data_IF_519140195046
#
_entry.id   IF_519140195046
#
_cell.length_a   1.000
_cell.length_b   1.000
_cell.length_c   1.000
_cell.angle_alpha   90.00
_cell.angle_beta   90.00
_cell.angle_gamma   90.00
#
_symmetry.space_group_name_H-M   'P 1'
#
loop_
_entity.id
_entity.type
_entity.pdbx_description
1 polymer ?
#
# COMPACT_ATOMS: atom_id res chain seq x y z
N UNK A 1 -52.90 -13.26 -1.85
CA UNK A 1 -54.03 -14.17 -2.59
C UNK A 1 -53.46 -15.40 -1.63
N UNK A 2 -54.99 -15.89 -1.38
CA UNK A 2 -54.60 -17.43 -0.24
C UNK A 2 -54.23 -18.10 -1.31
N UNK A 3 -53.25 -19.36 -1.31
CA UNK A 3 -53.43 -20.56 -1.90
C UNK A 3 -54.60 -21.35 -2.15
N UNK A 4 -55.24 -21.46 -1.43
CA UNK A 4 -56.50 -22.00 -1.30
C UNK A 4 -57.73 -21.36 -3.01
N UNK A 5 -57.27 -19.93 -2.98
CA UNK A 5 -58.28 -19.65 -4.14
C UNK A 5 -57.44 -20.22 -5.67
N UNK A 6 -56.21 -21.03 -5.69
CA UNK A 6 -55.18 -20.34 -7.30
C UNK A 6 -55.55 -22.13 -7.55
N UNK A 7 -55.74 -22.17 -9.14
CA UNK A 7 -55.32 -23.31 -9.77
C UNK A 7 -53.91 -23.57 -9.59
N UNK A 8 -54.34 -25.34 -9.94
CA UNK A 8 -52.55 -25.90 -9.72
C UNK A 8 -51.49 -25.47 -10.70
N UNK A 9 -51.94 -24.60 -12.10
CA UNK A 9 -51.39 -24.34 -12.80
C UNK A 9 -50.50 -23.19 -12.19
N UNK A 10 -51.84 -22.53 -11.78
CA UNK A 10 -51.16 -20.93 -11.18
C UNK A 10 -49.97 -21.24 -9.93
N UNK A 11 -50.47 -22.14 -8.62
CA UNK A 11 -49.41 -22.25 -7.67
C UNK A 11 -48.29 -23.04 -8.29
N UNK A 12 -48.06 -23.53 -9.76
CA UNK A 12 -46.58 -24.22 -9.91
C UNK A 12 -45.76 -23.23 -10.92
N UNK A 13 -46.57 -21.99 -11.47
CA UNK A 13 -45.83 -21.03 -12.27
C UNK A 13 -45.37 -19.75 -10.71
N UNK A 14 -46.18 -19.24 -9.78
CA UNK A 14 -45.93 -18.90 -8.70
C UNK A 14 -44.46 -19.27 -8.33
N UNK A 15 -44.36 -20.72 -8.09
CA UNK A 15 -43.29 -21.10 -6.89
C UNK A 15 -41.94 -21.57 -8.03
N UNK A 16 -42.17 -21.26 -9.77
CA UNK A 16 -41.41 -21.50 -10.53
C UNK A 16 -39.86 -20.10 -10.63
N UNK A 17 -41.12 -18.76 -10.73
CA UNK A 17 -41.14 -17.74 -10.43
C UNK A 17 -40.15 -17.36 -8.95
N UNK A 18 -40.20 -18.08 -8.22
CA UNK A 18 -39.34 -18.10 -6.61
C UNK A 18 -38.06 -19.28 -6.88
N UNK A 19 -37.91 -19.68 -8.10
CA UNK A 19 -37.10 -20.46 -7.93
C UNK A 19 -37.04 -21.97 -7.89
N UNK A 20 -38.38 -22.67 -7.80
CA UNK A 20 -38.89 -23.76 -7.46
C UNK A 20 -38.63 -24.35 -9.06
N UNK A 21 -38.56 -25.76 -8.59
CA UNK A 21 -37.92 -26.49 -10.23
C UNK A 21 -39.09 -28.04 -9.91
N UNK A 22 -39.89 -28.32 -10.88
CA UNK A 22 -40.10 -29.65 -10.65
C UNK A 22 -38.87 -30.80 -11.19
N UNK A 23 -38.84 -31.94 -10.17
CA UNK A 23 -38.49 -33.19 -10.33
C UNK A 23 -38.05 -33.97 -12.09
N UNK A 24 -38.67 -33.69 -12.64
CA UNK A 24 -38.42 -33.70 -14.08
C UNK A 24 -37.82 -32.60 -14.43
N UNK A 25 -37.64 -31.31 -14.16
CA UNK A 25 -36.53 -30.14 -14.57
C UNK A 25 -34.84 -30.31 -13.74
N UNK A 26 -34.81 -31.20 -12.71
CA UNK A 26 -33.92 -31.14 -11.62
C UNK A 26 -32.49 -32.04 -12.53
N UNK A 27 -32.03 -31.16 -12.79
CA UNK A 27 -30.34 -31.70 -12.97
C UNK A 27 -29.31 -31.90 -11.88
N UNK A 28 -29.48 -33.11 -11.55
CA UNK A 28 -28.32 -33.22 -10.42
C UNK A 28 -28.47 -34.74 -9.44
N UNK A 29 -27.85 -34.91 -8.45
CA UNK A 29 -28.01 -35.27 -7.32
C UNK A 29 -29.62 -35.37 -6.77
N UNK A 30 -30.49 -35.64 -6.41
CA UNK A 30 -31.64 -35.36 -5.69
C UNK A 30 -31.31 -34.76 -4.18
N UNK A 31 -32.22 -33.58 -4.11
CA UNK A 31 -32.29 -32.93 -2.73
C UNK A 31 -31.99 -33.52 -1.74
N UNK A 32 -31.22 -33.59 -0.83
CA UNK A 32 -30.78 -34.32 0.56
C UNK A 32 -32.61 -34.55 1.28
N UNK A 33 -33.29 -33.97 0.89
CA UNK A 33 -34.48 -33.72 1.90
C UNK A 33 -35.88 -34.37 0.77
N UNK A 34 -35.76 -34.72 -0.65
CA UNK A 34 -36.29 -35.06 -1.40
C UNK A 34 -36.94 -33.99 -1.68
N UNK A 35 -37.69 -34.16 -3.05
CA UNK A 35 -38.65 -33.17 -3.83
C UNK A 35 -39.86 -32.35 -3.35
N UNK A 36 -40.12 -31.40 -2.73
CA UNK A 36 -41.31 -30.70 -2.06
C UNK A 36 -42.15 -30.08 -3.35
N UNK A 37 -43.84 -30.26 -3.07
CA UNK A 37 -44.48 -30.15 -3.88
C UNK A 37 -44.83 -28.17 -4.33
N UNK A 38 -44.76 -27.83 -5.16
CA UNK A 38 -44.86 -26.10 -5.47
C UNK A 38 -45.90 -26.21 -4.64
N UNK A 39 -46.82 -25.52 -3.72
CA UNK A 39 -47.76 -25.49 -2.62
C UNK A 39 -46.95 -25.68 -1.42
N UNK A 40 -46.28 -27.19 -1.35
CA UNK A 40 -45.56 -26.89 0.13
C UNK A 40 -44.27 -25.92 -0.10
N UNK A 41 -43.67 -25.41 -1.02
CA UNK A 41 -42.91 -24.59 -1.36
C UNK A 41 -43.03 -23.26 -1.68
N UNK A 42 -44.22 -22.40 -1.76
CA UNK A 42 -44.99 -21.39 -1.36
C UNK A 42 -45.24 -21.09 -0.02
N UNK A 43 -45.92 -22.30 0.63
CA UNK A 43 -45.85 -22.15 1.98
C UNK A 43 -44.97 -21.97 3.26
N UNK A 44 -43.79 -22.38 2.48
CA UNK A 44 -42.36 -22.41 3.22
C UNK A 44 -41.65 -20.87 2.91
N UNK A 45 -41.93 -20.18 1.63
CA UNK A 45 -42.08 -19.18 0.94
C UNK A 45 -42.35 -18.21 2.04
N UNK A 46 -43.46 -18.17 1.95
CA UNK A 46 -44.37 -17.27 2.76
C UNK A 46 -44.08 -17.13 4.26
N UNK A 47 -43.80 -18.17 5.03
CA UNK A 47 -43.57 -18.42 6.35
C UNK A 47 -42.28 -17.17 6.23
N UNK A 48 -41.27 -18.02 5.94
CA UNK A 48 -39.99 -17.35 5.64
C UNK A 48 -39.90 -16.14 5.35
N UNK A 49 -40.33 -15.43 3.97
CA UNK A 49 -40.68 -13.79 3.35
C UNK A 49 -40.53 -12.54 4.61
N UNK A 50 -41.66 -12.91 5.40
CA UNK A 50 -41.56 -11.61 6.44
C UNK A 50 -40.49 -11.86 7.57
N UNK A 51 -39.56 -12.78 7.47
CA UNK A 51 -38.34 -12.77 8.21
C UNK A 51 -37.34 -12.27 7.47
N UNK A 52 -36.92 -12.77 5.96
CA UNK A 52 -35.68 -12.22 5.46
C UNK A 52 -36.27 -10.71 4.93
N UNK A 53 -37.48 -10.30 4.42
CA UNK A 53 -38.02 -9.28 4.54
C UNK A 53 -37.31 -8.67 5.76
N UNK A 54 -37.60 -8.79 7.21
CA UNK A 54 -37.00 -7.72 8.38
C UNK A 54 -35.76 -7.77 8.79
N UNK A 55 -34.96 -9.06 8.42
CA UNK A 55 -33.41 -9.21 8.22
C UNK A 55 -32.69 -8.15 7.36
N UNK A 56 -33.61 -8.20 5.69
CA UNK A 56 -33.15 -7.43 4.87
C UNK A 56 -33.18 -5.53 5.10
N UNK A 57 -34.43 -5.40 5.98
CA UNK A 57 -34.52 -3.64 6.24
C UNK A 57 -33.47 -3.48 7.68
N UNK A 58 -32.81 -4.28 8.61
CA UNK A 58 -32.22 -4.46 9.52
C UNK A 58 -30.67 -4.54 8.90
N UNK A 59 -30.65 -5.27 7.95
CA UNK A 59 -29.09 -5.19 7.27
C UNK A 59 -29.05 -3.58 6.44
N UNK A 60 -30.45 -3.11 5.98
CA UNK A 60 -30.08 -1.75 5.27
C UNK A 60 -30.02 -0.57 6.35
N UNK A 61 -30.75 -0.67 7.72
CA UNK A 61 -30.06 -0.03 8.64
C UNK A 61 -28.88 0.01 8.91
N UNK A 62 -28.57 -0.88 9.50
CA UNK A 62 -27.12 -1.30 9.86
C UNK A 62 -26.02 -0.64 8.71
N UNK A 63 -26.42 -0.72 8.03
CA UNK A 63 -25.75 -0.02 7.14
C UNK A 63 -25.36 1.21 6.33
N UNK A 64 -26.75 1.71 6.75
CA UNK A 64 -26.62 3.23 6.85
C UNK A 64 -25.79 3.66 7.50
N UNK A 65 -26.11 3.36 8.90
CA UNK A 65 -25.61 3.33 10.30
C UNK A 65 -24.05 3.32 9.75
N UNK A 66 -23.38 2.57 9.54
CA UNK A 66 -22.32 2.21 9.60
C UNK A 66 -21.84 3.06 8.78
N UNK A 67 -22.24 3.46 7.64
CA UNK A 67 -22.11 4.62 6.61
C UNK A 67 -21.64 5.85 7.04
N UNK A 68 -22.91 6.13 7.63
CA UNK A 68 -22.82 7.51 8.65
C UNK A 68 -21.88 7.58 9.84
N UNK A 69 -21.27 6.48 10.13
CA UNK A 69 -20.33 6.10 11.08
C UNK A 69 -18.82 6.48 10.91
N UNK A 70 -18.82 5.70 9.54
CA UNK A 70 -17.69 6.36 8.76
C UNK A 70 -17.23 7.78 8.67
N UNK A 71 -18.07 8.27 7.68
CA UNK A 71 -18.10 9.61 7.18
C UNK A 71 -17.84 10.46 8.50
N UNK A 72 -18.36 10.36 9.53
CA UNK A 72 -18.05 11.13 10.95
C UNK A 72 -16.51 10.67 11.23
N UNK A 73 -16.07 9.09 10.97
CA UNK A 73 -14.65 9.00 11.76
C UNK A 73 -13.76 9.96 10.63
N UNK A 74 -14.33 9.76 8.94
CA UNK A 74 -13.17 10.50 8.32
C UNK A 74 -13.23 11.85 8.84
N UNK A 75 -14.74 12.72 8.81
CA UNK A 75 -14.53 14.15 9.53
C UNK A 75 -13.90 14.36 10.43
N UNK A 76 -13.65 13.42 11.80
CA UNK A 76 -12.86 13.47 12.78
C UNK A 76 -11.18 13.82 12.25
N UNK A 77 -11.42 12.48 11.56
CA UNK A 77 -9.53 12.57 11.11
C UNK A 77 -9.35 13.52 10.39
N UNK A 78 -9.86 14.02 9.28
CA UNK A 78 -9.81 15.71 8.86
C UNK A 78 -9.86 16.63 9.76
N UNK A 79 -10.40 16.91 10.93
CA UNK A 79 -10.33 17.97 11.35
C UNK A 79 -8.66 17.90 12.42
N UNK A 80 -8.65 16.49 12.75
CA UNK A 80 -7.28 16.09 13.95
C UNK A 80 -6.36 16.48 12.80
N UNK A 81 -6.65 15.81 11.42
CA UNK A 81 -5.20 16.29 10.57
C UNK A 81 -4.78 17.65 10.71
N UNK A 82 -6.41 18.12 10.01
CA UNK A 82 -6.37 19.80 10.48
C UNK A 82 -5.61 20.76 11.92
N UNK A 83 -5.94 20.21 13.12
CA UNK A 83 -5.97 20.35 14.34
C UNK A 83 -4.01 20.51 14.18
N UNK A 84 -3.74 19.63 14.11
CA UNK A 84 -2.26 19.14 14.08
C UNK A 84 -1.34 19.70 13.27
N UNK A 85 -1.44 19.80 11.93
CA UNK A 85 -0.88 20.86 10.89
C UNK A 85 -0.62 22.52 10.99
N UNK A 86 -1.80 22.66 12.26
CA UNK A 86 -2.06 24.08 12.30
C UNK A 86 -1.24 24.27 13.86
N UNK A 87 -1.07 23.18 14.42
CA UNK A 87 -0.06 23.14 16.06
C UNK A 87 1.46 22.91 15.22
N UNK A 88 1.70 21.93 14.42
CA UNK A 88 3.11 21.98 13.93
C UNK A 88 3.42 23.24 12.89
N UNK A 89 2.37 24.22 12.28
CA UNK A 89 2.68 25.47 11.54
C UNK A 89 3.10 26.58 12.68
N UNK A 90 2.35 26.49 13.89
CA UNK A 90 2.44 27.24 15.12
C UNK A 90 4.12 27.41 15.76
N UNK A 91 4.12 25.81 15.81
CA UNK A 91 5.66 25.45 16.96
C UNK A 91 6.95 25.81 16.07
N UNK A 92 6.60 25.85 14.26
CA UNK A 92 7.68 26.33 13.59
C UNK A 92 8.22 27.77 13.54
N UNK A 93 6.57 28.71 13.48
CA UNK A 93 6.90 30.11 13.65
C UNK A 93 7.31 30.51 14.68
N UNK A 94 6.97 29.93 16.33
CA UNK A 94 7.73 30.09 17.46
C UNK A 94 9.21 29.87 17.47
N UNK A 95 9.51 29.25 16.74
CA UNK A 95 10.71 28.66 16.43
C UNK A 95 11.68 29.28 15.99
N UNK A 96 11.34 29.62 14.80
CA UNK A 96 11.74 31.01 13.76
C UNK A 96 11.98 32.06 14.25
N UNK A 97 10.60 32.55 15.32
CA UNK A 97 10.97 33.93 16.00
C UNK A 97 12.26 33.72 16.96
N UNK A 98 12.27 32.86 17.79
CA UNK A 98 13.03 32.60 18.54
C UNK A 98 14.63 32.45 18.28
N UNK A 99 14.81 31.80 16.92
CA UNK A 99 15.96 31.97 16.13
C UNK A 99 16.49 33.55 15.61
N UNK A 100 15.61 34.26 15.49
CA UNK A 100 15.62 35.48 14.61
C UNK A 100 15.79 36.63 16.11
N UNK A 101 15.37 36.30 17.04
CA UNK A 101 15.88 37.06 18.57
C UNK A 101 16.86 37.09 18.94
N UNK A 102 17.46 35.26 18.61
CA UNK A 102 19.21 35.42 18.97
C UNK A 102 20.02 35.48 17.99
N UNK A 103 19.46 35.19 16.60
CA UNK A 103 20.20 36.38 15.78
C UNK A 103 20.33 37.41 15.68
N UNK A 104 19.83 38.22 16.22
CA UNK A 104 20.00 40.05 17.06
C UNK A 104 20.49 40.16 18.50
N UNK A 105 20.34 38.81 18.73
CA UNK A 105 21.29 39.32 20.26
C UNK A 105 22.82 38.37 20.09
N UNK A 106 23.11 37.90 19.26
CA UNK A 106 24.55 37.85 18.66
C UNK A 106 25.19 38.99 17.87
N UNK A 107 23.86 39.50 16.81
CA UNK A 107 24.46 40.85 16.22
C UNK A 107 24.83 41.68 17.23
N UNK A 108 23.89 41.95 18.46
CA UNK A 108 24.60 42.68 19.24
C UNK A 108 26.03 42.53 20.14
N UNK A 109 25.94 41.33 20.38
CA UNK A 109 27.07 40.97 21.40
C UNK A 109 28.71 40.91 20.15
N UNK A 110 28.42 40.58 19.00
CA UNK A 110 29.13 40.93 18.22
C UNK A 110 30.03 42.29 18.05
N UNK A 111 28.75 43.47 18.00
CA UNK A 111 29.17 45.09 18.27
C UNK A 111 29.71 45.39 19.35
N UNK A 112 29.78 44.96 20.85
CA UNK A 112 29.80 44.72 21.96
C UNK A 112 31.49 44.24 22.14
N UNK A 113 32.02 43.36 21.33
CA UNK A 113 33.12 42.80 21.23
C UNK A 113 33.25 41.47 22.49
N UNK A 114 31.58 40.95 22.86
CA UNK A 114 31.44 39.96 23.83
C UNK A 114 31.46 38.39 23.30
N UNK A 115 32.63 37.81 23.50
CA UNK A 115 32.94 36.44 22.73
C UNK A 115 32.11 35.37 23.18
N UNK A 116 31.79 35.78 24.39
CA UNK A 116 31.64 34.61 25.50
C UNK A 116 29.66 34.28 25.08
N UNK A 117 29.25 35.65 25.01
CA UNK A 117 27.86 35.77 24.32
C UNK A 117 27.56 35.53 22.89
N UNK A 118 28.41 35.47 22.04
CA UNK A 118 28.66 34.77 20.95
C UNK A 118 28.68 33.37 20.10
N UNK A 119 29.71 32.85 21.37
CA UNK A 119 29.48 31.42 21.53
C UNK A 119 28.38 30.88 22.00
N UNK A 120 27.59 31.37 23.09
CA UNK A 120 26.61 30.91 24.12
C UNK A 120 25.27 31.12 23.20
N UNK A 121 24.89 32.46 22.18
CA UNK A 121 24.06 32.74 21.04
C UNK A 121 24.19 31.50 20.03
N UNK A 122 25.40 31.40 19.78
CA UNK A 122 25.51 30.27 18.08
C UNK A 122 25.00 28.75 18.51
N UNK A 123 25.32 28.09 19.86
CA UNK A 123 25.05 27.45 20.30
C UNK A 123 23.78 26.87 20.23
N UNK A 124 22.97 27.50 21.12
CA UNK A 124 21.32 27.78 21.52
C UNK A 124 20.54 28.11 20.25
N UNK A 125 21.18 28.56 19.00
CA UNK A 125 21.01 28.15 17.56
C UNK A 125 20.86 27.14 16.80
N UNK A 126 21.76 26.74 17.27
CA UNK A 126 22.56 25.66 16.25
C UNK A 126 21.25 24.48 16.95
N UNK A 127 21.10 24.61 18.43
CA UNK A 127 20.62 23.81 19.36
C UNK A 127 18.76 23.54 18.89
N UNK A 128 18.23 24.60 18.41
CA UNK A 128 16.74 25.02 18.02
C UNK A 128 16.59 24.67 16.69
N UNK A 129 17.44 24.81 15.69
CA UNK A 129 17.58 24.39 14.64
C UNK A 129 17.95 22.53 14.38
N UNK A 130 18.35 22.04 15.40
CA UNK A 130 18.39 20.75 15.31
C UNK A 130 17.56 20.16 16.13
N UNK A 131 16.54 20.54 16.88
CA UNK A 131 15.48 20.06 17.71
C UNK A 131 14.35 19.81 16.51
N UNK A 132 14.04 18.81 16.28
CA UNK A 132 12.42 18.56 15.70
C UNK A 132 11.40 18.89 16.25
N UNK A 133 10.90 19.26 15.55
CA UNK A 133 9.49 19.90 16.39
C UNK A 133 8.31 18.60 16.75
N UNK A 134 7.77 18.83 17.78
CA UNK A 134 7.24 17.28 18.23
C UNK A 134 6.15 17.01 17.58
N UNK A 135 6.03 15.98 17.05
CA UNK A 135 4.60 15.67 15.90
C UNK A 135 5.41 16.30 14.86
N UNK A 136 6.56 16.32 14.08
CA UNK A 136 7.26 16.45 12.75
C UNK A 136 7.78 15.49 12.26
N UNK A 137 7.13 14.69 11.34
CA UNK A 137 7.71 13.47 10.43
C UNK A 137 6.91 12.26 11.72
N UNK A 138 7.19 10.81 10.87
CA UNK A 138 7.08 9.57 11.38
C UNK A 138 7.45 9.56 12.94
N UNK A 139 6.78 8.80 13.86
CA UNK A 139 7.47 9.29 14.98
C UNK A 139 8.57 8.21 14.67
N UNK A 140 9.45 8.68 16.42
CA UNK A 140 11.29 8.29 16.18
C UNK A 140 11.37 6.62 15.20
N UNK A 141 10.39 5.82 16.29
CA UNK A 141 10.44 4.19 15.72
C UNK A 141 10.58 4.31 14.25
N UNK A 142 9.51 4.71 13.79
CA UNK A 142 9.20 4.66 12.38
C UNK A 142 10.54 5.22 11.47
N UNK A 143 10.95 6.72 12.18
CA UNK A 143 11.61 7.59 11.31
C UNK A 143 13.19 6.49 11.64
N UNK A 144 13.47 5.93 12.35
CA UNK A 144 14.51 4.70 12.57
C UNK A 144 14.68 4.07 11.48
N UNK A 145 13.06 2.79 11.40
CA UNK A 145 13.18 2.11 10.85
C UNK A 145 13.30 2.67 8.94
N UNK A 146 12.94 3.90 8.46
CA UNK A 146 12.70 4.21 7.40
C UNK A 146 14.41 4.63 7.00
N UNK A 147 15.47 5.21 8.02
CA UNK A 147 16.98 5.46 7.89
C UNK A 147 17.38 3.77 7.74
N UNK A 148 16.78 2.59 8.39
CA UNK A 148 17.86 1.82 8.04
C UNK A 148 17.16 0.76 7.00
N UNK A 149 16.08 1.21 6.47
CA UNK A 149 15.55 0.40 5.29
C UNK A 149 15.17 1.74 4.17
N UNK A 150 16.26 2.22 3.50
CA UNK A 150 16.18 3.49 2.69
C UNK A 150 15.36 2.94 1.10
N UNK A 151 15.43 1.72 1.13
CA UNK A 151 14.88 1.22 -0.12
C UNK A 151 13.14 1.40 0.10
N UNK A 152 12.61 1.68 1.57
CA UNK A 152 11.39 1.84 1.03
C UNK A 152 10.89 3.11 0.31
N UNK A 153 11.76 4.03 1.02
CA UNK A 153 11.65 5.62 -0.22
C UNK A 153 12.08 5.29 -1.69
N UNK A 154 13.05 4.76 -1.96
CA UNK A 154 13.92 5.22 -2.87
C UNK A 154 13.48 4.02 -4.07
N UNK A 155 12.82 2.64 -3.79
CA UNK A 155 12.28 1.44 -4.64
C UNK A 155 10.82 1.59 -4.61
N UNK A 156 10.22 2.22 -5.53
CA UNK A 156 8.49 2.13 -5.79
C UNK A 156 8.39 0.63 -5.60
N UNK A 157 8.94 -0.57 -6.35
CA UNK A 157 8.61 -1.84 -6.37
C UNK A 157 8.69 -2.10 -4.92
N UNK A 158 10.02 -2.25 -4.41
CA UNK A 158 9.78 -2.82 -3.08
C UNK A 158 8.72 -2.14 -2.06
N UNK A 159 8.57 -0.52 -2.48
CA UNK A 159 7.56 -0.13 -1.39
C UNK A 159 6.38 -0.95 -1.60
N UNK A 160 5.85 -1.08 -2.49
CA UNK A 160 4.48 -1.46 -3.05
C UNK A 160 4.33 -3.14 -2.20
N UNK A 161 5.44 -3.64 -2.70
CA UNK A 161 5.68 -5.22 -1.60
C UNK A 161 5.45 -5.12 -0.71
N UNK A 162 5.87 -3.70 0.40
CA UNK A 162 6.32 -3.34 1.74
C UNK A 162 4.84 -3.33 2.14
N UNK A 163 4.02 -2.41 1.34
CA UNK A 163 2.40 -2.02 1.44
C UNK A 163 1.78 -3.24 1.52
N UNK A 164 1.42 -4.26 0.34
CA UNK A 164 0.80 -5.48 0.19
C UNK A 164 1.14 -6.60 1.64
N UNK A 165 2.24 -6.53 1.93
CA UNK A 165 2.79 -7.68 3.25
C UNK A 165 2.32 -7.35 3.99
N UNK A 166 2.17 -5.45 4.44
CA UNK A 166 1.97 -4.71 5.66
C UNK A 166 0.48 -4.90 5.95
N UNK A 167 -0.24 -5.21 5.39
CA UNK A 167 -1.68 -5.25 4.94
C UNK A 167 -2.18 -7.08 5.52
N UNK A 168 -1.22 -7.98 4.65
CA UNK A 168 -1.47 -9.27 5.62
C UNK A 168 -0.94 -9.56 6.66
N UNK A 169 0.42 -9.14 7.11
CA UNK A 169 0.82 -9.18 8.35
C UNK A 169 -0.13 -8.53 9.80
N UNK A 170 -1.31 -7.38 9.24
CA UNK A 170 -1.84 -7.24 10.37
C UNK A 170 -3.34 -8.42 10.64
N UNK A 171 -3.47 -8.84 9.56
CA UNK A 171 -4.63 -9.98 9.19
C UNK A 171 -4.01 -10.97 9.94
N UNK A 172 -2.85 -11.40 9.78
CA UNK A 172 -2.22 -12.94 10.45
C UNK A 172 -1.83 -12.34 11.85
N UNK A 173 -1.15 -11.29 12.13
CA UNK A 173 -0.46 -10.88 13.64
C UNK A 173 -1.41 -9.41 14.21
N UNK A 174 -2.22 -9.23 14.40
CA UNK A 174 -3.24 -8.25 14.68
C UNK A 174 -2.39 -7.94 16.34
N UNK A 175 -1.78 -8.55 17.33
CA UNK A 175 -1.56 -8.35 17.85
C UNK A 175 0.16 -7.57 17.86
N UNK A 176 0.72 -7.52 16.44
CA UNK A 176 2.28 -7.35 16.73
C UNK A 176 1.83 -5.86 15.74
N UNK A 177 2.74 -5.22 17.08
CA UNK A 177 2.09 -3.37 16.67
C UNK A 177 3.58 -2.50 16.38
N UNK A 178 3.93 -1.55 16.47
CA UNK A 178 4.74 -0.24 16.22
C UNK A 178 5.87 -1.25 15.92
N UNK A 179 7.20 -1.06 16.55
CA UNK A 179 8.79 -1.38 16.06
C UNK A 179 8.67 -3.31 15.99
N UNK A 180 7.69 -4.04 16.41
CA UNK A 180 8.07 -5.04 16.00
C UNK A 180 7.09 -5.66 14.65
N UNK A 181 5.94 -4.95 14.48
CA UNK A 181 5.45 -4.82 12.90
C UNK A 181 6.37 -4.51 11.96
N UNK A 182 7.07 -3.45 12.00
CA UNK A 182 7.99 -2.72 11.02
C UNK A 182 9.28 -3.44 10.95
N UNK A 183 10.15 -4.56 11.94
CA UNK A 183 10.94 -5.62 11.57
C UNK A 183 10.58 -6.26 10.74
N UNK A 184 9.25 -7.02 11.76
CA UNK A 184 8.48 -8.38 10.70
C UNK A 184 8.61 -8.25 9.14
N UNK A 185 8.00 -6.48 8.83
CA UNK A 185 7.56 -6.40 7.31
C UNK A 185 9.11 -6.80 6.67
N UNK A 186 9.96 -6.04 7.14
CA UNK A 186 11.38 -6.00 6.25
C UNK A 186 11.95 -7.35 6.32
N UNK A 187 11.87 -7.74 7.35
CA UNK A 187 12.46 -9.19 7.01
C UNK A 187 11.37 -10.00 5.97
N UNK A 188 10.45 -10.14 6.23
CA UNK A 188 9.45 -10.59 4.72
C UNK A 188 9.50 -9.83 3.28
N UNK A 189 10.11 -8.32 3.51
CA UNK A 189 10.35 -8.25 2.64
C UNK A 189 12.06 -8.62 1.74
N UNK A 190 12.53 -8.51 2.65
CA UNK A 190 14.00 -8.91 2.28
C UNK A 190 13.81 -10.50 1.81
N UNK A 191 12.93 -11.08 2.17
CA UNK A 191 12.45 -12.52 1.61
C UNK A 191 11.72 -12.92 0.60
N UNK A 192 10.60 -12.00 0.42
CA UNK A 192 10.07 -11.77 -1.41
C UNK A 192 11.04 -11.10 -2.24
N UNK A 193 11.81 -10.55 -1.43
CA UNK A 193 12.89 -9.43 -3.27
C UNK A 193 14.17 -10.09 -2.88
N UNK A 194 14.66 -11.12 -2.75
CA UNK A 194 15.83 -11.63 -1.96
C UNK A 194 17.15 -10.98 -3.44
N UNK A 195 16.65 -10.63 -4.44
CA UNK A 195 17.40 -10.33 -5.82
C UNK A 195 17.86 -8.79 -5.37
N UNK A 196 16.85 -8.08 -5.22
CA UNK A 196 16.71 -6.34 -4.42
C UNK A 196 17.73 -6.36 -3.16
N UNK A 197 17.93 -7.29 -2.39
CA UNK A 197 19.23 -7.33 -1.39
C UNK A 197 20.63 -8.05 -2.06
N UNK A 198 20.75 -8.21 -2.40
CA UNK A 198 22.13 -9.26 -3.27
C UNK A 198 22.85 -8.03 -3.86
N UNK A 199 24.06 -8.01 -3.02
CA UNK A 199 25.71 -7.28 -3.72
C UNK A 199 25.89 -8.20 -4.98
N UNK A 200 25.63 -7.73 -5.89
CA UNK A 200 26.39 -8.66 -7.50
C UNK A 200 28.13 -8.29 -7.70
N UNK A 201 28.57 -7.61 -6.20
CA UNK A 201 30.22 -7.80 -6.26
C UNK A 201 30.79 -9.24 -5.56
N UNK A 202 29.89 -9.84 -4.42
CA UNK A 202 30.10 -10.49 -3.80
C UNK A 202 29.75 -12.13 -4.35
N UNK A 203 28.86 -12.27 -4.94
CA UNK A 203 28.84 -13.28 -5.70
C UNK A 203 29.62 -13.73 -7.07
N UNK A 204 30.86 -12.97 -7.26
CA UNK A 204 31.67 -13.04 -8.29
C UNK A 204 32.90 -13.37 -7.30
N UNK A 205 32.89 -13.73 -6.00
CA UNK A 205 33.95 -13.73 -5.49
C UNK A 205 34.27 -15.01 -4.48
N UNK A 206 34.11 -16.02 -4.84
CA UNK A 206 34.83 -17.20 -4.19
C UNK A 206 35.51 -17.76 -5.44
N UNK A 207 36.37 -18.75 -5.52
CA UNK A 207 36.80 -19.01 -6.97
C UNK A 207 38.51 -19.37 -6.59
N UNK A 208 38.91 -19.82 -5.36
CA UNK A 208 40.02 -21.06 -5.33
C UNK A 208 41.37 -20.34 -6.42
N UNK A 209 42.38 -20.14 -5.98
CA UNK A 209 43.67 -20.31 -6.81
C UNK A 209 44.23 -21.77 -7.04
N UNK A 210 44.02 -21.23 -8.84
CA UNK A 210 44.45 -22.37 -9.42
C UNK A 210 44.97 -21.43 -11.08
N UNK A 211 46.36 -21.57 -11.56
CA UNK A 211 46.80 -20.58 -12.63
C UNK A 211 45.96 -21.31 -14.12
N UNK A 212 44.54 -20.88 -14.56
CA UNK A 212 44.16 -21.53 -15.79
C UNK A 212 43.90 -19.96 -16.70
N UNK A 213 45.15 -20.16 -18.03
CA UNK A 213 45.23 -19.28 -18.81
C UNK A 213 43.95 -18.46 -19.31
N UNK A 214 44.46 -17.18 -19.45
CA UNK A 214 43.33 -16.05 -20.08
C UNK A 214 43.21 -16.42 -21.38
N UNK A 215 41.85 -16.45 -21.49
CA UNK A 215 40.72 -16.48 -22.62
C UNK A 215 40.46 -14.97 -22.46
N UNK A 216 40.20 -14.37 -23.85
CA UNK A 216 40.05 -12.42 -23.83
C UNK A 216 38.77 -12.39 -23.52
N UNK A 217 38.13 -11.39 -22.83
CA UNK A 217 36.85 -11.60 -22.61
C UNK A 217 35.95 -11.25 -23.87
N UNK A 218 35.13 -11.80 -24.37
CA UNK A 218 34.03 -11.77 -25.34
C UNK A 218 33.33 -10.64 -24.86
N UNK A 219 33.00 -9.79 -25.91
CA UNK A 219 32.94 -8.14 -25.98
C UNK A 219 31.19 -8.00 -25.30
N UNK A 220 31.46 -7.60 -24.30
CA UNK A 220 29.67 -6.61 -24.09
C UNK A 220 29.30 -6.73 -25.46
N UNK A 221 28.09 -6.89 -25.45
CA UNK A 221 26.94 -6.95 -26.48
C UNK A 221 26.40 -5.77 -26.21
N UNK A 222 26.61 -4.59 -27.33
CA UNK A 222 26.16 -2.96 -27.28
C UNK A 222 24.76 -2.91 -27.79
N UNK A 223 24.49 -1.37 -27.57
CA UNK A 223 22.70 -1.35 -28.50
C UNK A 223 23.11 -1.71 -30.04
N UNK A 224 24.55 -1.11 -29.98
CA UNK A 224 24.83 -1.33 -31.85
C UNK A 224 24.83 -2.74 -32.31
N UNK A 225 24.76 -3.94 -31.32
CA UNK A 225 24.90 -5.04 -31.52
C UNK A 225 23.10 -5.60 -31.46
N UNK A 226 22.21 -4.93 -31.24
CA UNK A 226 20.99 -5.33 -31.28
C UNK A 226 20.29 -5.26 -32.89
N UNK A 227 19.40 -6.17 -32.98
CA UNK A 227 18.48 -6.20 -34.25
C UNK A 227 17.73 -5.12 -35.02
N UNK A 228 17.71 -5.06 -35.76
CA UNK A 228 16.94 -3.40 -36.07
C UNK A 228 15.48 -3.98 -35.54
N UNK A 229 14.80 -4.63 -35.50
CA UNK A 229 13.33 -4.75 -34.89
C UNK A 229 13.43 -4.56 -33.14
N UNK A 230 14.68 -4.45 -32.53
CA UNK A 230 14.79 -4.40 -31.09
C UNK A 230 15.45 -2.70 -30.67
N UNK A 231 16.11 -2.59 -31.53
CA UNK A 231 16.46 -1.08 -31.87
C UNK A 231 15.08 -0.30 -32.16
N UNK A 232 14.14 -0.65 -32.92
CA UNK A 232 12.77 0.23 -33.11
C UNK A 232 12.27 0.11 -31.94
N UNK A 233 11.94 -0.85 -31.66
CA UNK A 233 10.94 -1.54 -30.21
C UNK A 233 11.64 -0.72 -29.21
N UNK A 234 12.66 -0.50 -29.08
CA UNK A 234 13.52 0.92 -27.57
C UNK A 234 12.84 2.20 -27.87
N UNK A 235 13.00 2.57 -29.33
CA UNK A 235 12.27 3.84 -29.62
C UNK A 235 10.93 4.25 -29.52
N UNK A 236 10.34 3.20 -29.80
CA UNK A 236 8.71 3.45 -29.47
C UNK A 236 8.34 3.42 -28.08
N UNK A 237 9.26 2.45 -27.24
CA UNK A 237 9.05 2.69 -26.25
C UNK A 237 9.44 3.71 -25.29
N UNK A 238 10.89 4.18 -25.79
CA UNK A 238 11.09 6.00 -24.95
C UNK A 238 10.06 6.43 -25.49
N UNK A 239 9.75 7.09 -26.58
CA UNK A 239 8.38 7.97 -27.23
C UNK A 239 7.62 7.65 -26.10
N UNK A 240 7.00 6.89 -26.19
CA UNK A 240 5.90 6.33 -24.72
C UNK A 240 6.04 6.73 -23.70
N UNK A 241 7.28 6.22 -23.04
CA UNK A 241 7.44 6.64 -21.37
C UNK A 241 7.76 7.93 -21.09
N UNK A 242 7.84 9.09 -22.44
CA UNK A 242 8.30 10.11 -22.57
C UNK A 242 6.76 11.32 -22.56
N UNK A 243 5.73 10.02 -23.09
CA UNK A 243 4.33 11.14 -22.97
C UNK A 243 4.10 10.94 -21.21
N UNK A 244 4.27 10.01 -20.62
CA UNK A 244 4.17 9.99 -18.86
C UNK A 244 4.91 10.55 -18.52
N UNK A 245 5.91 11.41 -19.05
CA UNK A 245 6.91 12.27 -18.46
C UNK A 245 7.97 11.22 -17.52
N UNK A 246 8.44 10.63 -18.47
CA UNK A 246 9.64 9.23 -17.99
C UNK A 246 10.47 9.17 -18.55
N UNK A 247 11.67 8.69 -18.71
CA UNK A 247 12.98 8.69 -19.61
C UNK A 247 13.34 7.52 -19.40
N UNK A 248 13.65 6.55 -20.44
CA UNK A 248 14.14 5.72 -20.35
C UNK A 248 15.77 5.56 -21.32
N UNK A 249 16.67 4.78 -20.74
CA UNK A 249 17.72 4.45 -21.10
C UNK A 249 18.39 3.56 -22.22
N UNK A 250 19.32 3.76 -23.22
CA UNK A 250 19.89 2.52 -24.09
C UNK A 250 20.24 1.34 -22.69
N UNK A 251 20.52 1.52 -21.89
CA UNK A 251 21.61 0.92 -20.48
C UNK A 251 20.31 -0.21 -20.33
N UNK A 252 19.14 0.57 -19.82
CA UNK A 252 17.84 0.13 -19.08
C UNK A 252 17.40 -0.83 -20.34
N UNK A 253 17.29 -0.68 -21.56
CA UNK A 253 16.62 -1.61 -22.32
C UNK A 253 17.62 -2.89 -22.81
N UNK A 254 19.08 -2.39 -22.32
CA UNK A 254 19.97 -3.76 -22.88
C UNK A 254 20.07 -4.42 -21.81
N UNK A 255 19.56 -4.09 -20.66
CA UNK A 255 19.74 -4.69 -19.07
C UNK A 255 18.47 -5.98 -18.85
N UNK A 256 17.24 -5.35 -19.57
CA UNK A 256 16.29 -6.19 -20.32
C UNK A 256 16.04 -7.59 -21.52
N UNK A 257 16.80 -6.94 -22.05
CA UNK A 257 16.83 -7.14 -23.54
C UNK A 257 17.56 -8.97 -23.50
N UNK A 258 16.73 -9.88 -23.91
CA UNK A 258 17.08 -10.98 -23.51
C UNK A 258 17.75 -11.22 -25.18
N UNK A 259 18.26 -11.81 -25.50
CA UNK A 259 19.56 -11.88 -26.73
C UNK A 259 19.10 -13.26 -26.98
N UNK A 260 18.98 -13.63 -28.16
CA UNK A 260 18.53 -14.89 -28.80
C UNK A 260 20.37 -15.84 -28.63
N UNK A 261 20.83 -16.86 -27.87
CA UNK A 261 21.92 -17.45 -28.15
C UNK A 261 22.16 -18.02 -29.66
#
# INVERSE_FOLDING_TARGET
MNLDDMTPDEIEEAARDQGWKPESEWKGEPPRRGFVSAEDFLKAGDNSLPLVTKRNEELKTDNETLREEIDRLKQQTARFTDFTNQALRRAREERDQAIAQLQKKRAQAISDADGDTVIETEKEIARLQNTPVEGEGPPAPVQQWLDDNPWYENDPDMRDMANGISIRLKEEKPDLQGPAHLEELAKRVKKAMPHKFRNMRRDNGDGGVEPARRTPPRGRRTFDDLPPEAKQAYQDYKELQATIGKSYSKDQYLASYEWDE
#
